data_IF_248230057577
#
_entry.id   IF_248230057577
#
_cell.length_a   1.000
_cell.length_b   1.000
_cell.length_c   1.000
_cell.angle_alpha   90.00
_cell.angle_beta   90.00
_cell.angle_gamma   90.00
#
_symmetry.space_group_name_H-M   'P 1'
#
loop_
_entity.id
_entity.type
_entity.pdbx_description
1 polymer ?
#
# COMPACT_ATOMS: atom_id res chain seq x y z
N UNK A 1 62.93 -36.63 5.43
CA UNK A 1 61.11 -36.86 6.29
C UNK A 1 60.66 -35.66 5.92
N UNK A 2 59.47 -36.24 5.12
CA UNK A 2 57.99 -35.33 5.35
C UNK A 2 57.34 -35.05 6.44
N UNK A 3 57.60 -33.71 6.86
CA UNK A 3 56.63 -33.57 8.26
C UNK A 3 54.95 -34.01 7.95
N UNK A 4 54.81 -34.90 8.74
CA UNK A 4 53.23 -34.96 8.27
C UNK A 4 52.38 -34.37 8.92
N UNK A 5 51.33 -33.96 8.30
CA UNK A 5 50.39 -32.93 8.48
C UNK A 5 49.25 -33.18 9.41
N UNK A 6 49.18 -34.13 9.80
CA UNK A 6 48.14 -34.45 10.92
C UNK A 6 48.94 -34.67 11.99
N UNK A 7 50.06 -34.98 12.35
CA UNK A 7 50.97 -35.41 13.60
C UNK A 7 50.82 -33.65 14.14
N UNK A 8 50.52 -34.15 15.55
CA UNK A 8 50.10 -32.80 16.41
C UNK A 8 51.47 -32.27 16.95
N UNK A 9 51.41 -30.57 16.84
CA UNK A 9 52.51 -30.17 17.53
C UNK A 9 52.28 -29.34 18.90
N UNK A 10 53.32 -29.22 19.74
CA UNK A 10 53.35 -28.57 20.79
C UNK A 10 53.31 -27.41 21.06
N UNK A 11 52.63 -26.49 21.40
CA UNK A 11 52.65 -24.86 21.50
C UNK A 11 53.71 -24.58 22.62
N UNK A 12 54.34 -24.00 22.36
CA UNK A 12 56.35 -23.39 23.31
C UNK A 12 55.49 -22.84 24.57
N UNK A 13 54.35 -22.08 24.44
CA UNK A 13 53.73 -20.94 25.37
C UNK A 13 52.80 -21.30 26.54
N UNK A 14 51.73 -22.05 25.79
CA UNK A 14 50.88 -23.25 26.75
C UNK A 14 51.34 -24.68 26.64
N UNK A 15 51.93 -25.40 25.93
CA UNK A 15 52.24 -26.44 26.27
C UNK A 15 51.48 -27.78 26.09
N UNK A 16 49.94 -26.92 24.97
CA UNK A 16 49.03 -27.40 23.87
C UNK A 16 49.56 -28.34 23.07
N UNK A 17 48.49 -29.03 22.32
CA UNK A 17 48.20 -29.73 20.96
C UNK A 17 47.66 -29.18 20.04
N UNK A 18 48.30 -29.19 18.76
CA UNK A 18 47.85 -28.46 17.73
C UNK A 18 48.13 -28.88 16.86
N UNK A 19 47.18 -28.88 15.30
CA UNK A 19 47.92 -29.75 14.29
C UNK A 19 48.77 -28.41 13.60
N UNK A 20 49.69 -28.69 12.60
CA UNK A 20 50.59 -27.87 12.24
C UNK A 20 50.04 -26.46 11.42
N UNK A 21 48.68 -27.03 10.84
CA UNK A 21 48.20 -25.55 10.33
C UNK A 21 47.76 -24.54 11.13
N UNK A 22 47.10 -24.69 12.18
CA UNK A 22 46.33 -23.99 13.44
C UNK A 22 47.55 -23.26 14.33
N UNK A 23 48.67 -24.65 14.52
CA UNK A 23 49.44 -24.40 15.57
C UNK A 23 50.07 -22.31 15.26
N UNK A 24 50.39 -22.08 14.17
CA UNK A 24 50.76 -20.49 13.84
C UNK A 24 49.81 -19.66 14.23
N UNK A 25 48.94 -19.76 13.85
CA UNK A 25 47.84 -19.13 14.39
C UNK A 25 47.33 -18.86 15.74
N UNK A 26 47.80 -19.77 16.40
CA UNK A 26 47.60 -20.40 17.90
C UNK A 26 48.47 -19.02 18.58
N UNK A 27 49.76 -19.68 17.83
CA UNK A 27 50.74 -19.13 18.72
C UNK A 27 50.66 -17.48 18.63
N UNK A 28 50.05 -17.00 17.52
CA UNK A 28 50.40 -15.47 17.51
C UNK A 28 49.00 -14.92 18.72
N UNK A 29 48.46 -15.84 18.92
CA UNK A 29 46.83 -14.99 19.79
C UNK A 29 46.84 -16.29 21.20
N UNK A 30 47.91 -16.76 21.45
CA UNK A 30 48.01 -17.57 22.60
C UNK A 30 48.26 -17.21 23.84
N UNK A 31 47.01 -17.11 24.74
CA UNK A 31 46.91 -16.39 26.01
C UNK A 31 48.27 -16.56 26.91
N UNK A 32 48.81 -17.67 27.30
CA UNK A 32 50.04 -17.88 28.31
C UNK A 32 51.08 -17.28 26.94
N UNK A 33 50.82 -16.67 25.71
CA UNK A 33 52.32 -16.17 25.34
C UNK A 33 52.88 -14.71 26.06
N UNK A 34 53.52 -14.59 26.81
CA UNK A 34 54.70 -13.17 27.52
C UNK A 34 54.30 -12.34 26.35
N UNK A 35 54.28 -11.23 26.79
CA UNK A 35 54.14 -9.94 25.71
C UNK A 35 54.93 -8.55 26.87
N UNK A 36 55.44 -7.63 26.05
CA UNK A 36 56.03 -6.65 26.47
C UNK A 36 54.66 -5.65 26.57
N UNK A 37 54.38 -4.84 26.97
CA UNK A 37 53.66 -3.23 27.17
C UNK A 37 54.34 -2.35 26.35
N UNK A 38 53.89 -1.94 25.31
CA UNK A 38 54.12 -0.81 24.53
C UNK A 38 54.20 0.50 24.66
N UNK A 39 53.09 0.90 26.27
CA UNK A 39 53.07 1.85 26.48
C UNK A 39 54.22 2.12 27.80
N UNK A 40 54.25 1.27 28.38
CA UNK A 40 55.15 1.32 30.04
C UNK A 40 56.09 0.46 30.07
N UNK A 41 56.55 -0.45 28.89
CA UNK A 41 57.91 -1.41 28.47
C UNK A 41 57.59 -2.57 29.79
N UNK A 42 57.08 -2.75 30.47
CA UNK A 42 56.43 -3.76 31.54
C UNK A 42 56.57 -5.38 30.75
N UNK A 43 57.57 -5.57 30.46
CA UNK A 43 57.50 -7.12 30.45
C UNK A 43 57.32 -7.91 31.21
N UNK A 44 57.15 -9.32 30.88
CA UNK A 44 56.12 -10.43 31.51
C UNK A 44 54.81 -10.36 31.43
N UNK A 45 53.74 -10.12 30.67
CA UNK A 45 52.39 -9.86 30.97
C UNK A 45 52.15 -10.77 29.97
N UNK A 46 50.94 -11.62 30.28
CA UNK A 46 50.38 -12.45 29.90
C UNK A 46 49.61 -12.06 28.42
N UNK A 47 49.47 -12.59 27.09
CA UNK A 47 48.56 -11.98 26.37
C UNK A 47 47.54 -11.66 26.57
N UNK A 48 46.87 -13.54 27.23
CA UNK A 48 45.05 -13.11 27.95
C UNK A 48 45.32 -12.02 28.93
N UNK A 49 45.93 -11.53 29.37
CA UNK A 49 45.86 -10.62 30.74
C UNK A 49 46.19 -9.13 29.94
N UNK A 50 46.72 -9.02 28.57
CA UNK A 50 47.01 -7.47 28.31
C UNK A 50 46.15 -6.62 28.52
N UNK A 51 44.58 -6.92 28.15
CA UNK A 51 43.92 -6.11 28.05
C UNK A 51 43.73 -5.25 29.25
N UNK A 52 43.63 -6.08 31.12
CA UNK A 52 43.72 -6.05 32.25
C UNK A 52 44.66 -4.95 32.33
N UNK A 53 46.18 -5.49 32.04
CA UNK A 53 47.29 -4.43 32.12
C UNK A 53 46.92 -3.08 31.40
N UNK A 54 46.44 -2.94 30.47
CA UNK A 54 45.81 -1.22 29.46
C UNK A 54 44.92 -0.90 30.59
N UNK A 55 44.06 -1.55 31.40
CA UNK A 55 43.17 -0.82 32.24
C UNK A 55 43.70 0.03 33.36
N UNK A 56 44.88 -1.06 33.65
CA UNK A 56 45.53 -0.47 35.10
C UNK A 56 47.25 0.27 34.70
N UNK A 57 47.26 0.11 32.95
CA UNK A 57 48.83 0.74 32.68
C UNK A 57 48.44 2.24 32.91
N UNK A 58 49.70 2.65 33.64
CA UNK A 58 49.97 4.51 34.21
C UNK A 58 50.54 4.99 32.86
N UNK A 59 51.05 4.69 32.35
CA UNK A 59 51.80 5.31 30.77
C UNK A 59 50.87 4.99 29.51
N UNK A 60 49.98 4.19 29.53
CA UNK A 60 48.87 4.06 28.73
C UNK A 60 48.58 5.45 28.49
N UNK A 61 48.14 6.18 27.23
CA UNK A 61 47.54 7.31 26.93
C UNK A 61 46.17 7.15 26.77
N UNK A 62 45.58 8.61 27.32
CA UNK A 62 44.05 8.31 27.76
C UNK A 62 43.50 9.77 26.83
N UNK A 63 42.84 9.41 26.30
CA UNK A 63 41.88 10.77 25.77
C UNK A 63 41.33 11.59 26.94
N UNK A 64 40.93 12.90 26.19
CA UNK A 64 39.78 13.65 27.30
C UNK A 64 38.49 12.89 26.67
N UNK A 65 37.29 13.84 27.78
CA UNK A 65 36.17 13.06 27.61
C UNK A 65 35.59 14.10 26.64
N UNK A 66 35.77 14.93 26.86
CA UNK A 66 34.99 15.66 25.70
C UNK A 66 35.92 15.91 24.19
N UNK A 67 36.71 14.63 23.88
CA UNK A 67 36.82 14.78 22.63
C UNK A 67 36.08 14.38 21.47
N UNK A 68 34.57 14.21 21.36
CA UNK A 68 33.72 14.33 20.75
C UNK A 68 33.62 15.52 20.50
N UNK A 69 33.60 16.50 21.41
CA UNK A 69 33.12 18.43 21.36
C UNK A 69 34.34 18.53 20.69
N UNK A 70 35.95 17.94 20.91
CA UNK A 70 36.86 19.18 20.07
C UNK A 70 38.00 19.48 20.65
N UNK A 71 37.95 18.07 21.83
CA UNK A 71 39.32 18.62 22.95
C UNK A 71 40.21 17.65 21.98
N UNK A 72 41.47 17.94 22.06
CA UNK A 72 42.58 17.00 21.59
C UNK A 72 43.72 16.79 22.40
N UNK A 73 43.11 16.96 23.70
CA UNK A 73 44.24 16.06 24.87
C UNK A 73 44.48 14.67 25.01
N UNK A 74 45.66 14.31 24.65
CA UNK A 74 45.84 12.90 24.80
C UNK A 74 46.93 12.40 25.73
N UNK A 75 47.41 11.63 26.68
CA UNK A 75 48.11 11.61 27.63
C UNK A 75 48.19 10.78 28.77
N UNK A 76 49.15 10.54 29.99
CA UNK A 76 48.99 9.45 30.56
C UNK A 76 48.05 10.20 31.95
N UNK A 77 47.65 8.87 32.80
CA UNK A 77 46.09 9.00 33.73
C UNK A 77 46.60 10.19 34.72
N UNK A 78 47.85 10.84 34.95
CA UNK A 78 48.04 11.96 35.65
C UNK A 78 47.79 13.18 35.32
N UNK A 79 48.56 13.58 34.07
CA UNK A 79 47.94 14.83 33.14
C UNK A 79 46.53 14.68 32.90
N UNK A 80 46.13 13.59 32.39
CA UNK A 80 43.94 13.68 31.98
C UNK A 80 44.01 14.39 33.18
N UNK A 81 44.20 13.44 34.61
CA UNK A 81 43.13 14.11 35.54
C UNK A 81 43.06 15.92 36.17
N UNK A 82 44.67 16.44 35.63
CA UNK A 82 45.00 17.71 35.67
C UNK A 82 44.55 18.63 35.09
N UNK A 83 44.37 17.86 33.38
CA UNK A 83 43.62 18.85 32.24
C UNK A 83 41.93 18.87 32.46
N UNK A 84 41.63 18.03 32.89
CA UNK A 84 39.87 17.84 33.55
C UNK A 84 39.34 18.80 34.37
N UNK A 85 40.15 19.58 35.06
CA UNK A 85 40.64 20.41 36.15
C UNK A 85 40.32 21.82 35.55
N UNK A 86 40.73 22.10 34.04
CA UNK A 86 41.38 23.17 33.33
C UNK A 86 39.89 24.03 32.95
N UNK A 87 39.94 25.04 33.03
CA UNK A 87 38.84 25.91 32.27
C UNK A 87 38.39 25.94 30.77
N UNK A 88 39.10 25.63 29.90
CA UNK A 88 39.17 24.99 28.72
C UNK A 88 38.31 24.49 28.07
N UNK A 89 37.56 23.44 28.51
CA UNK A 89 36.46 23.01 28.22
C UNK A 89 34.77 23.65 29.02
N UNK A 90 35.20 24.88 29.65
CA UNK A 90 33.49 25.46 29.36
C UNK A 90 33.76 26.29 28.62
N UNK A 91 34.72 26.88 28.15
CA UNK A 91 34.46 27.45 26.41
C UNK A 91 33.60 26.72 25.45
N UNK A 92 34.24 25.32 25.25
CA UNK A 92 34.05 24.08 24.36
C UNK A 92 32.38 24.37 24.87
N UNK A 93 31.89 23.58 25.81
CA UNK A 93 30.34 23.94 26.49
C UNK A 93 29.32 25.14 26.20
N UNK A 94 30.13 26.05 26.37
CA UNK A 94 29.24 27.52 26.28
C UNK A 94 28.91 28.06 24.92
N UNK A 95 29.80 27.22 23.45
CA UNK A 95 29.72 27.67 22.52
C UNK A 95 29.19 26.60 21.56
N UNK A 96 29.10 25.17 21.97
CA UNK A 96 28.18 24.22 21.71
C UNK A 96 26.77 24.60 22.40
N UNK A 97 26.57 24.56 24.07
CA UNK A 97 25.16 25.52 24.16
C UNK A 97 24.55 26.58 23.51
N UNK A 98 25.37 27.36 22.50
CA UNK A 98 24.84 28.65 22.10
C UNK A 98 24.61 28.10 20.82
N UNK A 99 25.37 27.32 20.20
CA UNK A 99 24.70 26.38 19.17
C UNK A 99 23.73 25.79 19.15
N UNK A 100 23.61 25.07 20.19
CA UNK A 100 22.27 24.29 20.10
C UNK A 100 21.02 25.40 20.76
N UNK A 101 21.16 26.22 21.39
CA UNK A 101 20.44 27.41 21.51
C UNK A 101 19.66 28.12 19.92
N UNK A 102 20.67 27.89 19.03
CA UNK A 102 20.32 28.83 18.20
C UNK A 102 19.21 27.28 17.13
N UNK A 103 19.77 26.55 16.97
CA UNK A 103 18.99 25.34 16.17
C UNK A 103 17.36 24.97 17.15
N UNK A 104 17.84 25.05 18.52
CA UNK A 104 16.33 24.83 19.24
C UNK A 104 14.85 25.84 18.52
N UNK A 105 16.20 26.95 18.44
CA UNK A 105 15.11 28.27 17.37
C UNK A 105 14.52 28.03 16.63
N UNK A 106 15.58 27.52 16.01
CA UNK A 106 15.06 27.07 14.46
C UNK A 106 14.07 25.96 14.39
N UNK A 107 14.16 25.31 15.13
CA UNK A 107 13.18 24.17 15.07
C UNK A 107 12.00 24.23 15.76
N UNK A 108 12.25 25.34 16.40
CA UNK A 108 10.70 25.81 17.37
C UNK A 108 10.02 26.73 15.90
N UNK A 109 10.69 27.46 15.25
CA UNK A 109 10.13 28.69 14.35
C UNK A 109 9.35 27.26 13.31
N UNK A 110 9.97 26.32 12.99
CA UNK A 110 9.97 24.96 11.84
C UNK A 110 8.45 24.19 12.28
N UNK A 111 8.54 23.90 13.42
CA UNK A 111 7.75 23.65 14.15
C UNK A 111 5.99 24.51 14.05
N UNK A 112 6.39 26.05 14.62
CA UNK A 112 5.32 26.67 14.32
C UNK A 112 5.12 26.58 13.37
N UNK A 113 5.38 26.71 11.71
CA UNK A 113 5.19 26.79 10.37
C UNK A 113 4.37 25.49 10.10
N UNK A 114 5.10 24.55 10.68
CA UNK A 114 4.23 23.18 10.09
C UNK A 114 2.71 23.09 10.89
N UNK A 115 2.69 23.74 12.06
CA UNK A 115 1.33 23.41 12.58
C UNK A 115 0.10 24.40 12.44
N UNK A 116 1.18 25.83 11.58
CA UNK A 116 -0.03 26.80 10.81
C UNK A 116 -0.42 25.90 9.70
N UNK A 117 0.14 25.18 8.67
CA UNK A 117 0.08 24.39 7.53
C UNK A 117 -0.73 23.58 8.32
N UNK A 118 -0.53 22.39 8.85
CA UNK A 118 -1.47 21.71 9.46
C UNK A 118 -3.14 22.36 9.55
N UNK A 119 -3.20 23.66 10.54
CA UNK A 119 -4.49 24.57 10.41
C UNK A 119 -4.96 24.59 9.45
N UNK A 120 -4.22 25.01 8.54
CA UNK A 120 -4.69 26.17 7.24
C UNK A 120 -5.43 24.60 6.51
N UNK A 121 -4.69 23.48 6.18
CA UNK A 121 -5.03 22.50 5.44
C UNK A 121 -6.27 21.47 6.29
N UNK A 122 -6.33 21.19 7.69
CA UNK A 122 -7.72 21.04 8.57
C UNK A 122 -8.90 22.20 7.92
N UNK A 123 -8.72 23.47 7.73
CA UNK A 123 -9.70 24.31 7.73
C UNK A 123 -10.16 24.27 6.12
N UNK A 124 -9.48 23.85 5.48
CA UNK A 124 -9.99 23.66 4.09
C UNK A 124 -10.40 22.51 3.68
N UNK A 125 -10.18 20.81 4.90
CA UNK A 125 -10.66 20.40 4.59
C UNK A 125 -12.23 20.36 5.31
N UNK A 126 -12.29 21.04 6.51
CA UNK A 126 -13.58 21.09 7.07
C UNK A 126 -14.54 21.81 6.20
N UNK A 127 -14.21 22.68 5.25
CA UNK A 127 -14.76 23.82 4.38
C UNK A 127 -15.46 22.93 3.34
N UNK A 128 -14.37 22.25 2.40
CA UNK A 128 -14.67 20.64 1.69
C UNK A 128 -15.54 19.84 2.36
N UNK A 129 -15.98 19.51 3.26
CA UNK A 129 -16.77 18.65 4.08
C UNK A 129 -17.92 19.40 4.06
N UNK A 130 -18.32 20.42 4.69
CA UNK A 130 -19.48 21.33 4.65
C UNK A 130 -19.88 21.70 2.81
N UNK A 131 -18.84 22.17 2.11
CA UNK A 131 -19.60 22.46 0.43
C UNK A 131 -20.15 20.84 0.35
N UNK A 132 -19.62 19.43 -0.02
CA UNK A 132 -20.07 17.80 0.14
C UNK A 132 -21.01 17.64 0.38
N UNK A 133 -21.17 18.29 1.81
CA UNK A 133 -22.74 17.95 2.39
C UNK A 133 -23.79 18.81 2.12
N UNK A 134 -23.57 19.78 1.46
CA UNK A 134 -24.64 20.84 1.38
C UNK A 134 -25.13 20.71 -0.11
N UNK A 135 -24.61 19.98 -0.56
CA UNK A 135 -24.72 19.64 -2.07
C UNK A 135 -25.41 17.82 -2.16
N UNK A 136 -24.81 16.86 -1.35
CA UNK A 136 -25.80 16.26 -1.26
C UNK A 136 -26.98 16.18 -0.72
N UNK A 137 -27.07 17.14 0.57
CA UNK A 137 -28.62 17.41 0.67
C UNK A 137 -29.51 17.89 -0.17
N UNK A 138 -28.88 18.68 -1.30
CA UNK A 138 -29.79 19.48 -2.04
C UNK A 138 -30.06 18.40 -3.44
N UNK A 139 -28.77 17.20 -3.76
CA UNK A 139 -29.25 16.03 -4.50
C UNK A 139 -30.14 15.19 -3.91
N UNK A 140 -29.99 14.94 -3.07
CA UNK A 140 -30.95 14.32 -2.44
C UNK A 140 -32.40 14.56 -1.94
N UNK A 141 -32.82 16.08 -2.16
CA UNK A 141 -34.22 16.83 -2.25
C UNK A 141 -34.31 16.59 -3.93
N UNK A 142 -33.48 16.96 -4.75
CA UNK A 142 -33.86 16.59 -5.93
C UNK A 142 -34.73 14.96 -6.62
N UNK A 143 -33.66 14.07 -6.32
CA UNK A 143 -33.85 12.99 -6.64
C UNK A 143 -35.15 12.54 -5.79
N UNK A 144 -35.58 12.93 -4.27
CA UNK A 144 -36.84 12.39 -3.72
C UNK A 144 -38.02 13.03 -4.94
N UNK A 145 -37.78 14.77 -5.66
CA UNK A 145 -38.93 15.44 -6.07
C UNK A 145 -39.02 14.31 -7.45
N UNK A 146 -37.56 14.14 -8.30
CA UNK A 146 -37.86 13.47 -9.37
C UNK A 146 -38.60 11.98 -9.32
N UNK A 147 -38.22 11.26 -7.61
CA UNK A 147 -39.26 10.31 -7.68
C UNK A 147 -40.64 10.31 -7.54
N UNK A 148 -41.05 11.13 -7.04
CA UNK A 148 -42.36 11.72 -7.10
C UNK A 148 -43.23 11.91 -8.46
N UNK A 149 -42.36 12.66 -9.05
CA UNK A 149 -42.71 12.91 -10.60
C UNK A 149 -42.96 11.76 -11.02
N UNK A 150 -41.77 10.59 -11.35
CA UNK A 150 -41.60 9.81 -11.98
C UNK A 150 -42.73 8.67 -11.78
N UNK A 151 -43.73 8.92 -10.30
CA UNK A 151 -44.34 7.96 -9.58
C UNK A 151 -45.76 8.33 -9.85
N UNK A 152 -46.25 9.94 -10.39
CA UNK A 152 -47.39 10.51 -11.26
C UNK A 152 -47.08 10.32 -12.40
N UNK A 153 -46.11 10.20 -13.33
CA UNK A 153 -45.78 9.35 -14.28
C UNK A 153 -46.64 8.47 -14.57
N UNK A 154 -45.44 7.15 -13.63
CA UNK A 154 -46.32 5.72 -13.99
C UNK A 154 -47.73 5.71 -13.85
N UNK A 155 -48.18 6.60 -12.71
CA UNK A 155 -50.25 6.25 -12.31
C UNK A 155 -50.89 7.07 -13.66
N UNK A 156 -50.46 7.73 -13.66
CA UNK A 156 -50.95 8.29 -15.65
C UNK A 156 -50.68 7.07 -16.73
N UNK A 157 -49.30 6.49 -16.51
CA UNK A 157 -49.44 5.42 -17.92
C UNK A 157 -50.30 4.56 -17.58
N UNK A 158 -50.50 4.13 -16.24
CA UNK A 158 -51.54 2.90 -15.80
C UNK A 158 -52.92 3.17 -16.29
N UNK A 159 -53.30 4.62 -16.31
CA UNK A 159 -54.92 4.92 -16.25
C UNK A 159 -54.30 5.26 -17.63
N UNK A 160 -53.97 5.65 -18.46
CA UNK A 160 -54.03 5.30 -20.15
C UNK A 160 -54.19 3.88 -20.41
N UNK A 161 -53.41 3.10 -20.20
CA UNK A 161 -53.26 1.67 -20.59
C UNK A 161 -54.68 0.68 -20.28
N UNK A 162 -55.33 1.42 -18.46
CA UNK A 162 -56.40 0.64 -18.31
C UNK A 162 -57.52 1.71 -19.42
N UNK A 163 -57.20 2.85 -20.02
CA UNK A 163 -58.54 3.63 -20.91
C UNK A 163 -58.26 2.55 -22.40
N UNK A 164 -57.25 2.24 -22.66
CA UNK A 164 -57.02 1.81 -24.06
C UNK A 164 -57.41 0.09 -23.87
N UNK A 165 -57.06 -0.97 -23.19
CA UNK A 165 -58.00 -1.69 -22.93
C UNK A 165 -59.25 -1.74 -22.69
N UNK A 166 -60.43 -0.97 -22.12
CA UNK A 166 -61.09 -0.68 -21.98
C UNK A 166 -61.61 -0.67 -23.56
N UNK A 167 -61.61 0.32 -24.05
CA UNK A 167 -61.74 0.53 -25.49
C UNK A 167 -61.75 -0.37 -26.97
N UNK A 168 -60.42 -1.04 -26.31
CA UNK A 168 -60.22 -2.40 -27.29
C UNK A 168 -61.30 -3.44 -26.79
N UNK A 169 -61.55 -3.13 -25.75
CA UNK A 169 -63.21 -4.40 -25.36
C UNK A 169 -64.45 -3.83 -25.17
N UNK A 170 -65.01 -2.90 -26.27
CA UNK A 170 -66.21 -1.96 -26.62
C UNK A 170 -66.50 -3.50 -27.72
N UNK A 171 -67.35 -3.78 -28.18
CA UNK A 171 -67.98 -5.27 -28.63
C UNK A 171 -68.31 -5.06 -30.17
N UNK A 172 -66.88 -5.33 -30.72
CA UNK A 172 -67.21 -5.49 -32.61
C UNK A 172 -67.20 -7.03 -33.03
N UNK A 173 -67.46 -8.07 -32.03
CA UNK A 173 -67.01 -9.86 -32.22
C UNK A 173 -68.45 -9.90 -31.28
N UNK A 174 -69.63 -9.68 -31.22
CA UNK A 174 -70.61 -10.20 -30.57
C UNK A 174 -71.69 -10.21 -31.78
N UNK A 175 -71.74 -9.68 -33.03
CA UNK A 175 -72.90 -9.92 -34.34
C UNK A 175 -72.70 -10.40 -35.20
N UNK A 176 -72.68 -12.04 -35.13
CA UNK A 176 -73.75 -12.74 -36.06
C UNK A 176 -72.20 -13.14 -36.87
N UNK A 177 -71.95 -14.18 -37.01
CA UNK A 177 -71.57 -15.54 -37.23
C UNK A 177 -72.50 -16.43 -37.58
N UNK A 178 -73.74 -16.59 -37.41
CA UNK A 178 -74.02 -17.86 -38.15
C UNK A 178 -73.65 -18.20 -39.02
N UNK A 179 -73.45 -19.25 -39.21
CA UNK A 179 -72.98 -20.11 -39.87
C UNK A 179 -73.07 -20.79 -41.61
N UNK A 180 -72.18 -19.53 -42.45
CA UNK A 180 -72.54 -19.45 -43.46
C UNK A 180 -71.46 -20.78 -44.19
N UNK A 181 -72.09 -21.78 -44.17
CA UNK A 181 -70.99 -23.10 -44.76
C UNK A 181 -71.29 -22.69 -45.97
N UNK A 182 -70.07 -22.57 -46.52
CA UNK A 182 -69.49 -22.93 -48.09
C UNK A 182 -69.31 -24.30 -48.80
N UNK A 183 -70.42 -24.32 -49.18
CA UNK A 183 -69.90 -26.31 -49.82
C UNK A 183 -68.83 -25.86 -51.21
N UNK A 184 -67.53 -26.40 -50.91
CA UNK A 184 -66.98 -26.33 -52.50
C UNK A 184 -67.07 -27.95 -52.27
N UNK A 185 -67.82 -28.34 -53.92
CA UNK A 185 -67.66 -29.24 -54.65
C UNK A 185 -65.99 -29.44 -55.67
N UNK A 186 -64.97 -30.38 -55.39
CA UNK A 186 -64.28 -30.99 -56.03
C UNK A 186 -64.85 -32.14 -56.74
N UNK A 187 -64.57 -32.18 -58.04
CA UNK A 187 -65.09 -33.67 -58.74
C UNK A 187 -63.24 -34.10 -59.15
N UNK A 188 -63.12 -35.38 -58.89
CA UNK A 188 -62.17 -36.02 -59.37
C UNK A 188 -63.00 -37.06 -60.26
N UNK A 189 -62.53 -37.38 -61.41
CA UNK A 189 -62.09 -38.17 -62.54
C UNK A 189 -62.92 -39.81 -62.63
N UNK A 190 -62.84 -40.19 -61.53
CA UNK A 190 -63.08 -41.94 -60.92
C UNK A 190 -64.71 -41.79 -60.44
N UNK A 191 -65.69 -40.83 -60.27
CA UNK A 191 -66.57 -41.23 -59.86
C UNK A 191 -66.84 -41.86 -58.31
N UNK A 192 -66.19 -41.32 -57.38
CA UNK A 192 -66.47 -41.71 -55.88
C UNK A 192 -66.89 -40.60 -55.30
N UNK A 193 -67.82 -40.14 -54.68
CA UNK A 193 -68.22 -38.67 -53.68
C UNK A 193 -67.91 -39.19 -52.39
N UNK A 194 -66.69 -38.32 -51.31
CA UNK A 194 -66.41 -38.60 -50.58
C UNK A 194 -66.64 -36.70 -49.70
N UNK A 195 -67.20 -37.42 -48.52
CA UNK A 195 -67.82 -36.26 -47.99
C UNK A 195 -66.68 -36.00 -46.83
N UNK A 196 -66.06 -34.79 -47.01
CA UNK A 196 -65.17 -34.46 -45.77
C UNK A 196 -65.35 -33.24 -45.47
N UNK A 197 -65.85 -33.32 -43.97
CA UNK A 197 -66.36 -32.04 -42.96
C UNK A 197 -65.01 -31.36 -42.51
N UNK A 198 -64.02 -30.55 -42.60
CA UNK A 198 -63.61 -29.95 -41.75
C UNK A 198 -64.03 -28.41 -41.04
N UNK A 199 -64.14 -28.55 -40.05
CA UNK A 199 -64.77 -27.48 -38.99
C UNK A 199 -63.45 -26.43 -39.01
N UNK A 200 -63.71 -25.30 -39.56
CA UNK A 200 -62.19 -23.88 -39.04
C UNK A 200 -62.89 -23.42 -37.90
N UNK A 201 -61.98 -23.81 -37.16
CA UNK A 201 -61.24 -22.84 -35.72
C UNK A 201 -60.32 -22.15 -36.21
N UNK A 202 -60.83 -20.98 -36.23
CA UNK A 202 -60.07 -19.54 -35.98
C UNK A 202 -59.48 -19.45 -34.89
N UNK A 203 -58.12 -19.67 -34.66
CA UNK A 203 -57.80 -19.45 -33.60
C UNK A 203 -57.32 -17.82 -33.80
N UNK A 204 -57.59 -17.25 -33.08
CA UNK A 204 -57.11 -16.33 -32.14
C UNK A 204 -56.27 -16.20 -31.11
N UNK A 205 -55.27 -16.95 -31.70
CA UNK A 205 -54.10 -16.86 -31.07
C UNK A 205 -52.76 -16.31 -31.51
N UNK A 206 -52.81 -15.12 -30.54
CA UNK A 206 -51.64 -14.10 -30.44
C UNK A 206 -50.91 -15.30 -29.63
N UNK A 207 -49.87 -16.02 -30.18
CA UNK A 207 -49.04 -16.92 -29.82
C UNK A 207 -47.88 -16.21 -29.59
N UNK A 208 -47.27 -16.01 -28.45
CA UNK A 208 -46.25 -15.23 -28.00
C UNK A 208 -45.27 -15.92 -28.48
N UNK A 209 -44.10 -15.40 -29.59
CA UNK A 209 -43.42 -16.07 -30.03
C UNK A 209 -41.67 -15.96 -28.95
N UNK A 210 -41.30 -17.22 -28.54
CA UNK A 210 -40.86 -17.61 -27.50
C UNK A 210 -39.46 -17.01 -27.19
N UNK A 211 -38.79 -16.07 -26.76
CA UNK A 211 -37.34 -15.85 -26.91
C UNK A 211 -36.47 -17.40 -26.24
N UNK A 212 -35.46 -17.21 -27.69
CA UNK A 212 -34.29 -18.64 -26.73
C UNK A 212 -33.27 -17.42 -26.89
N UNK A 213 -32.44 -17.72 -25.30
CA UNK A 213 -31.00 -17.22 -24.74
C UNK A 213 -30.28 -17.45 -25.39
N UNK A 214 -29.09 -17.07 -26.21
CA UNK A 214 -27.96 -17.12 -26.09
C UNK A 214 -26.82 -16.20 -25.82
N UNK A 215 -25.91 -16.14 -24.40
CA UNK A 215 -24.93 -15.52 -24.51
C UNK A 215 -24.32 -16.17 -25.36
N UNK A 216 -22.51 -15.55 -26.23
CA UNK A 216 -22.13 -14.84 -25.22
C UNK A 216 -20.90 -14.52 -25.90
N UNK A 217 -20.31 -13.29 -25.48
CA UNK A 217 -18.85 -12.97 -25.81
C UNK A 217 -18.48 -11.54 -27.34
N UNK A 218 -18.40 -10.70 -26.69
CA UNK A 218 -16.91 -9.72 -27.07
C UNK A 218 -17.33 -8.58 -27.92
N UNK A 219 -16.76 -7.63 -27.81
CA UNK A 219 -16.20 -6.25 -28.45
C UNK A 219 -16.67 -6.04 -29.55
N UNK A 220 -16.98 -4.97 -30.25
CA UNK A 220 -16.02 -3.44 -30.51
C UNK A 220 -16.58 -2.18 -29.93
N UNK A 221 -15.87 -1.31 -29.12
CA UNK A 221 -15.61 -0.01 -29.10
C UNK A 221 -15.45 0.92 -30.00
N UNK A 222 -16.95 2.45 -29.98
CA UNK A 222 -17.26 3.25 -30.38
C UNK A 222 -15.99 4.06 -30.75
N UNK A 223 -16.40 4.29 -32.02
CA UNK A 223 -15.35 5.38 -32.74
C UNK A 223 -16.18 6.92 -32.28
N UNK A 224 -14.98 7.56 -32.14
CA UNK A 224 -14.50 9.56 -32.16
C UNK A 224 -15.66 10.56 -31.09
N UNK A 225 -15.38 11.56 -30.66
CA UNK A 225 -13.78 12.27 -30.87
C UNK A 225 -13.55 13.46 -29.17
N UNK A 226 -12.22 12.72 -28.80
CA UNK A 226 -12.02 14.15 -28.07
C UNK A 226 -10.89 15.04 -28.63
N UNK A 227 -11.11 16.37 -28.37
CA UNK A 227 -10.26 17.40 -29.04
C UNK A 227 -9.56 17.37 -27.60
N UNK A 228 -7.97 17.62 -27.57
CA UNK A 228 -7.36 18.84 -26.42
C UNK A 228 -6.51 18.13 -25.38
N UNK A 229 -5.34 18.08 -25.69
CA UNK A 229 -4.61 18.04 -24.63
C UNK A 229 -3.60 19.17 -24.45
N UNK A 230 -3.04 19.92 -24.29
CA UNK A 230 -2.41 20.59 -23.38
C UNK A 230 -0.72 20.25 -23.22
N UNK A 231 0.46 20.91 -23.83
CA UNK A 231 1.52 20.02 -23.15
C UNK A 231 2.01 20.93 -22.41
N UNK A 232 2.95 20.35 -21.09
CA UNK A 232 3.62 20.89 -20.43
C UNK A 232 5.41 21.23 -20.08
N UNK A 233 5.58 22.19 -19.77
CA UNK A 233 7.09 22.23 -19.52
C UNK A 233 8.00 23.70 -20.15
N UNK A 234 7.90 24.82 -20.01
CA UNK A 234 9.25 25.04 -19.72
C UNK A 234 9.36 26.04 -18.76
#
# INVERSE_FOLDING_TARGET
>A
GSVCRKRPLVCEHCGLNFHKELLTDHKAHCSDKIVTCEHCGVDGILLGELSLHYEECERKPWCCTMKEYGCTFEGPRKSLIEHLTFEDHIQYIVTHFKELSVINKEQQEEIGHLNFQLDALTKAVKEGNRRVSTTLTTISRALHAQQEENKKLRAKLDELSRMIEQKTIHPILSTKLDGTTTTHHKIPRDGTIERVTYPRYVEAGLVSRPVSARGTTSAVASSSSRIGRLPSNT
#
